data_IF_641883558134
#
_entry.id   IF_641883558134
#
_cell.length_a   1.000
_cell.length_b   1.000
_cell.length_c   1.000
_cell.angle_alpha   90.00
_cell.angle_beta   90.00
_cell.angle_gamma   90.00
#
_symmetry.space_group_name_H-M   'P 1'
#
loop_
_entity.id
_entity.type
_entity.pdbx_description
1 polymer ?
#
# COMPACT_ATOMS: atom_id res chain seq x y z
N UNK A 1 4.63 -18.08 -8.52
CA UNK A 1 4.14 -17.06 -8.12
C UNK A 1 4.33 -15.72 -8.18
N UNK A 2 3.76 -15.12 -9.35
CA UNK A 2 3.57 -13.84 -9.88
C UNK A 2 4.20 -12.79 -8.64
N UNK A 3 4.92 -12.17 -8.61
CA UNK A 3 5.56 -11.22 -7.61
C UNK A 3 5.02 -10.37 -7.03
N UNK A 4 4.40 -10.05 -6.20
CA UNK A 4 3.14 -8.84 -6.36
C UNK A 4 3.82 -7.92 -5.13
N UNK A 5 4.97 -8.20 -5.03
CA UNK A 5 5.87 -7.15 -4.39
C UNK A 5 7.27 -6.86 -5.06
N UNK A 6 7.02 -5.37 -5.37
CA UNK A 6 8.25 -5.01 -6.31
C UNK A 6 10.14 -5.26 -5.79
N UNK A 7 10.55 -4.91 -6.37
CA UNK A 7 12.61 -5.66 -6.26
C UNK A 7 12.90 -5.24 -4.75
N UNK A 8 12.22 -4.41 -4.36
CA UNK A 8 12.52 -4.09 -3.10
C UNK A 8 11.65 -4.39 -1.97
N UNK A 9 10.75 -5.66 -1.76
CA UNK A 9 9.99 -6.16 -1.33
C UNK A 9 8.95 -5.67 -0.92
N UNK A 10 8.33 -4.38 -1.12
CA UNK A 10 7.25 -3.27 -1.05
C UNK A 10 6.07 -3.13 -2.22
N UNK A 11 4.66 -3.59 -1.15
CA UNK A 11 3.38 -3.59 -1.74
C UNK A 11 3.51 -2.63 -3.09
N UNK A 12 2.82 -3.36 -4.04
CA UNK A 12 2.84 -2.31 -5.43
C UNK A 12 1.31 -1.83 -5.49
N UNK A 13 0.59 -1.07 -6.17
CA UNK A 13 -0.47 -0.78 -6.54
C UNK A 13 -1.54 -2.08 -7.05
N UNK A 14 -1.09 -2.62 -7.96
CA UNK A 14 -1.73 -3.86 -8.06
C UNK A 14 -1.71 -4.82 -6.92
N UNK A 15 -0.98 -5.29 -6.08
CA UNK A 15 -1.53 -5.82 -4.93
C UNK A 15 -2.27 -4.90 -3.79
N UNK A 16 -1.73 -3.79 -3.87
CA UNK A 16 -3.46 -3.30 -3.21
C UNK A 16 -4.27 -3.49 -3.52
N UNK A 17 -4.71 -2.94 -4.85
CA UNK A 17 -5.93 -3.40 -5.29
C UNK A 17 -6.43 -4.41 -5.24
N UNK A 18 -5.46 -5.57 -5.41
CA UNK A 18 -5.98 -6.96 -5.11
C UNK A 18 -6.91 -7.12 -3.55
N UNK A 19 -5.79 -6.81 -2.77
CA UNK A 19 -6.00 -6.58 -1.02
C UNK A 19 -7.45 -5.70 -0.71
N UNK A 20 -7.71 -5.09 -1.23
CA UNK A 20 -8.38 -3.99 -1.21
C UNK A 20 -10.30 -4.32 -2.07
N UNK A 21 -9.87 -5.35 -3.33
CA UNK A 21 -10.68 -6.05 -4.39
C UNK A 21 -11.44 -7.39 -3.11
N UNK A 22 -10.34 -7.72 -2.61
CA UNK A 22 -10.82 -8.87 -1.63
C UNK A 22 -11.05 -8.73 -0.45
N UNK A 23 -11.14 -7.73 0.04
CA UNK A 23 -11.76 -7.07 1.03
C UNK A 23 -13.19 -6.58 0.65
N UNK A 24 -14.03 -6.19 -0.22
CA UNK A 24 -15.32 -5.93 -0.58
C UNK A 24 -15.06 -5.02 -1.12
N UNK A 25 -13.54 -4.02 -1.68
CA UNK A 25 -13.98 -2.57 -1.96
C UNK A 25 -12.67 -2.37 -3.37
N UNK A 26 -14.18 -3.08 -3.99
CA UNK A 26 -13.54 -2.28 -5.66
C UNK A 26 -13.11 -1.36 -5.97
N UNK A 27 -11.60 -1.19 -6.35
CA UNK A 27 -11.41 0.30 -6.69
C UNK A 27 -10.32 -0.49 -8.06
N UNK A 28 -10.47 0.65 -8.99
CA UNK A 28 -9.40 0.89 -9.83
C UNK A 28 -7.66 1.08 -9.81
N UNK A 29 -6.72 0.67 -10.91
CA UNK A 29 -5.75 0.58 -10.48
C UNK A 29 -5.04 1.70 -9.77
N UNK A 30 -5.61 3.16 -10.26
CA UNK A 30 -5.14 4.34 -10.30
C UNK A 30 -5.72 4.91 -8.43
N UNK A 31 -6.90 4.45 -8.45
CA UNK A 31 -7.33 4.56 -6.59
C UNK A 31 -6.57 3.40 -6.25
N UNK A 32 -6.21 2.41 -6.31
CA UNK A 32 -5.07 1.66 -5.47
C UNK A 32 -4.56 2.13 -5.11
N UNK A 33 -3.43 2.81 -6.15
CA UNK A 33 -2.01 3.36 -5.81
C UNK A 33 -2.03 4.87 -5.37
N UNK A 34 -3.59 5.62 -5.49
CA UNK A 34 -3.64 6.96 -4.64
C UNK A 34 -3.92 6.42 -3.15
N UNK A 35 -5.17 5.56 -2.91
CA UNK A 35 -4.49 5.00 -1.52
C UNK A 35 -3.09 4.16 -1.05
N UNK A 36 -2.58 3.76 -1.49
CA UNK A 36 -1.10 3.23 -1.14
C UNK A 36 0.04 4.33 -0.63
N UNK A 37 -0.27 5.34 -1.67
CA UNK A 37 0.52 6.89 -1.42
C UNK A 37 0.25 6.70 0.15
N UNK A 38 -1.29 7.65 0.26
CA UNK A 38 -1.98 7.75 1.18
C UNK A 38 -1.27 7.36 2.82
N UNK A 39 -1.34 5.71 2.33
CA UNK A 39 -1.01 5.08 3.46
C UNK A 39 0.22 5.19 3.97
N UNK A 40 1.08 5.09 2.99
CA UNK A 40 2.61 5.44 3.07
C UNK A 40 3.20 6.22 4.27
N UNK A 41 2.30 7.54 3.58
CA UNK A 41 2.51 8.62 4.29
C UNK A 41 1.68 8.66 6.11
N UNK A 42 1.01 7.65 6.76
CA UNK A 42 0.51 7.68 7.37
C UNK A 42 1.73 6.95 8.07
N UNK A 43 1.65 6.05 7.78
CA UNK A 43 3.45 4.81 8.29
C UNK A 43 3.94 5.27 8.14
N UNK A 44 4.63 6.36 7.44
CA UNK A 44 5.79 7.32 7.54
C UNK A 44 5.92 8.05 8.66
N UNK A 45 4.82 8.92 8.99
CA UNK A 45 4.72 9.75 10.23
C UNK A 45 4.13 8.95 11.65
N UNK A 46 3.96 7.75 11.57
CA UNK A 46 3.58 6.76 12.98
C UNK A 46 5.15 6.43 13.33
N UNK A 47 5.79 6.01 11.91
CA UNK A 47 7.27 5.21 12.59
C UNK A 47 8.25 6.81 12.68
N UNK A 48 8.18 7.67 12.32
CA UNK A 48 8.60 9.18 12.84
C UNK A 48 8.65 9.49 13.86
N UNK A 49 7.22 9.38 14.15
CA UNK A 49 6.88 9.70 15.85
C UNK A 49 7.26 8.52 17.09
N UNK A 50 7.31 7.57 16.61
CA UNK A 50 7.80 6.62 17.44
C UNK A 50 9.38 6.40 17.38
N UNK A 51 10.37 6.89 16.83
CA UNK A 51 11.40 7.05 16.50
C UNK A 51 12.26 7.75 17.18
N UNK A 52 10.84 9.31 17.15
CA UNK A 52 11.74 10.51 17.71
C UNK A 52 11.18 10.04 19.39
N UNK A 53 10.59 9.62 19.92
CA UNK A 53 9.93 9.10 21.36
C UNK A 53 11.24 8.18 22.27
#
# INVERSE_FOLDING_TARGET
>A
MENELNEKGKITAKKTMKILNSGGICVTLEEAEAILVFMKKIANIAVTKYLQT
#
